data_IF_174189732011
#
_entry.id   IF_174189732011
#
_cell.length_a   1.000
_cell.length_b   1.000
_cell.length_c   1.000
_cell.angle_alpha   90.00
_cell.angle_beta   90.00
_cell.angle_gamma   90.00
#
_symmetry.space_group_name_H-M   'P 1'
#
loop_
_entity.id
_entity.type
_entity.pdbx_description
1 polymer ?
#
# COMPACT_ATOMS: atom_id res chain seq x y z
N UNK A 1 -25.80 -24.62 0.31
CA UNK A 1 -24.24 -24.90 0.02
C UNK A 1 -24.34 -24.45 -1.27
N UNK A 2 -23.65 -22.73 -1.46
CA UNK A 2 -23.48 -22.14 -2.86
C UNK A 2 -21.94 -22.20 -2.78
N UNK A 3 -21.35 -23.47 -3.21
CA UNK A 3 -19.80 -23.51 -3.72
C UNK A 3 -19.58 -22.67 -4.83
N UNK A 4 -19.92 -21.60 -4.85
CA UNK A 4 -20.49 -21.01 -6.31
C UNK A 4 -19.14 -19.63 -6.54
N UNK A 5 -18.34 -20.09 -7.78
CA UNK A 5 -17.96 -19.12 -8.59
C UNK A 5 -17.42 -17.82 -7.82
N UNK A 6 -18.52 -17.17 -7.25
CA UNK A 6 -17.82 -16.25 -6.56
C UNK A 6 -17.32 -16.29 -5.04
N UNK A 7 -17.40 -17.17 -4.38
CA UNK A 7 -16.60 -17.51 -3.38
C UNK A 7 -15.03 -18.07 -3.84
N UNK A 8 -14.40 -17.87 -4.86
CA UNK A 8 -13.50 -18.16 -5.04
C UNK A 8 -13.29 -16.82 -5.59
N UNK A 9 -14.13 -16.17 -6.08
CA UNK A 9 -13.37 -15.20 -6.80
C UNK A 9 -13.23 -13.78 -5.43
N UNK A 10 -14.30 -14.14 -4.66
CA UNK A 10 -13.86 -13.17 -3.10
C UNK A 10 -12.94 -13.48 -2.22
N UNK A 11 -12.37 -15.16 -2.39
CA UNK A 11 -11.14 -15.76 -1.92
C UNK A 11 -10.20 -14.53 -2.48
N UNK A 12 -9.68 -14.72 -3.98
CA UNK A 12 -8.61 -14.31 -4.72
C UNK A 12 -8.81 -12.61 -4.21
N UNK A 13 -9.89 -11.76 -4.49
CA UNK A 13 -9.49 -10.84 -4.01
C UNK A 13 -9.22 -9.93 -3.18
N UNK A 14 -9.82 -10.61 -1.65
CA UNK A 14 -9.84 -10.37 -0.43
C UNK A 14 -8.06 -10.76 -0.39
N UNK A 15 -7.58 -12.28 -0.35
CA UNK A 15 -6.64 -12.83 0.14
C UNK A 15 -5.20 -11.99 -1.00
N UNK A 16 -5.25 -11.85 -2.47
CA UNK A 16 -4.40 -11.72 -3.64
C UNK A 16 -4.20 -10.08 -3.69
N UNK A 17 -5.81 -9.48 -4.04
CA UNK A 17 -5.80 -8.27 -4.94
C UNK A 17 -5.45 -7.36 -3.79
N UNK A 18 -6.30 -7.07 -2.89
CA UNK A 18 -5.78 -5.92 -1.52
C UNK A 18 -4.90 -6.10 -1.33
N UNK A 19 -4.02 -6.69 -1.12
CA UNK A 19 -2.24 -6.96 -0.34
C UNK A 19 -1.51 -6.15 -1.54
N UNK A 20 -1.65 -6.82 -2.82
CA UNK A 20 -1.13 -6.70 -4.08
C UNK A 20 -1.43 -4.76 -4.68
N UNK A 21 -2.60 -4.68 -4.04
CA UNK A 21 -3.12 -3.39 -4.77
C UNK A 21 -2.44 -2.45 -3.93
N UNK A 22 -2.34 -2.86 -2.54
CA UNK A 22 -1.65 -2.17 -1.73
C UNK A 22 -0.02 -1.81 -2.23
N UNK A 23 0.40 -3.12 -2.40
CA UNK A 23 2.08 -2.78 -2.48
C UNK A 23 2.15 -1.99 -3.61
N UNK A 24 1.31 -2.01 -4.62
CA UNK A 24 1.56 -1.27 -6.56
C UNK A 24 1.31 0.49 -5.99
N UNK A 25 0.30 0.21 -4.79
CA UNK A 25 0.05 1.77 -4.11
C UNK A 25 0.98 2.38 -3.93
N UNK A 26 1.73 1.49 -2.65
CA UNK A 26 2.78 2.43 -2.14
C UNK A 26 3.97 2.26 -2.65
N UNK A 27 4.75 1.53 -3.65
CA UNK A 27 5.69 1.85 -4.86
C UNK A 27 5.07 2.95 -5.18
N UNK A 28 4.21 3.15 -6.31
CA UNK A 28 3.69 4.27 -6.70
C UNK A 28 3.95 5.53 -6.14
N UNK A 29 3.77 5.33 -4.96
CA UNK A 29 3.63 6.79 -4.26
C UNK A 29 5.00 6.55 -3.21
N UNK A 30 5.87 5.50 -3.03
CA UNK A 30 7.11 6.36 -2.69
C UNK A 30 8.48 6.14 -3.49
N UNK A 31 8.41 5.63 -4.46
CA UNK A 31 9.58 5.49 -5.84
C UNK A 31 8.91 6.46 -7.14
N UNK A 32 7.67 6.14 -7.65
CA UNK A 32 7.29 6.97 -9.10
C UNK A 32 7.02 7.80 -8.72
N UNK A 33 5.98 8.59 -7.87
CA UNK A 33 5.01 9.54 -7.45
C UNK A 33 6.36 10.76 -7.23
N UNK A 34 6.24 12.06 -8.20
CA UNK A 34 7.52 12.78 -7.45
C UNK A 34 7.37 13.66 -6.28
N UNK A 35 8.24 13.63 -5.81
CA UNK A 35 8.39 13.98 -4.25
C UNK A 35 7.86 15.42 -3.92
N UNK A 36 8.11 16.37 -5.36
CA UNK A 36 7.20 17.70 -4.90
C UNK A 36 5.88 18.01 -5.35
N UNK A 37 5.65 16.91 -5.96
CA UNK A 37 3.78 16.68 -6.59
C UNK A 37 3.19 16.53 -4.99
N UNK A 38 3.87 15.12 -4.55
CA UNK A 38 3.06 14.84 -2.97
C UNK A 38 3.64 15.91 -1.95
N UNK A 39 4.18 16.61 -2.09
CA UNK A 39 4.70 17.90 -1.19
C UNK A 39 3.59 18.94 -1.03
N UNK A 40 3.63 19.00 -2.33
CA UNK A 40 2.21 20.10 -2.75
C UNK A 40 1.10 19.99 -2.39
N UNK A 41 0.55 18.71 -2.58
CA UNK A 41 -0.56 18.15 -2.25
C UNK A 41 -0.81 18.23 -0.57
N UNK A 42 0.43 18.26 0.47
CA UNK A 42 0.04 17.51 1.62
C UNK A 42 1.15 19.21 2.62
N UNK A 43 1.24 20.13 1.77
CA UNK A 43 2.05 21.22 2.26
C UNK A 43 0.75 21.77 3.16
N UNK A 44 -0.41 21.55 3.10
CA UNK A 44 -1.86 22.48 4.04
C UNK A 44 -1.67 21.38 5.31
N UNK A 45 -0.90 20.17 4.70
CA UNK A 45 -1.19 19.19 6.06
C UNK A 45 0.09 19.06 6.92
N UNK A 46 1.01 19.21 6.53
CA UNK A 46 2.34 18.46 6.57
C UNK A 46 3.35 19.74 6.63
N UNK A 47 4.27 19.49 7.34
CA UNK A 47 5.55 20.77 7.59
C UNK A 47 6.89 19.72 7.21
N UNK A 48 7.52 20.82 6.65
CA UNK A 48 8.23 20.18 5.93
C UNK A 48 9.34 18.60 6.17
N UNK A 49 9.60 18.63 7.71
CA UNK A 49 10.01 17.32 8.57
C UNK A 49 9.32 16.18 8.55
N UNK A 50 7.90 16.45 8.85
CA UNK A 50 7.23 15.62 8.84
C UNK A 50 6.30 15.20 7.37
N UNK A 51 6.42 16.07 6.51
CA UNK A 51 6.11 15.15 5.03
C UNK A 51 7.31 14.28 4.77
N UNK A 52 8.88 14.52 4.99
CA UNK A 52 9.95 13.90 5.26
C UNK A 52 9.91 12.23 5.79
N UNK A 53 9.04 12.78 7.12
CA UNK A 53 8.93 11.17 7.71
C UNK A 53 7.94 10.61 7.07
N UNK A 54 6.54 10.96 7.14
CA UNK A 54 5.69 10.37 6.45
C UNK A 54 6.09 9.63 4.73
N UNK A 55 7.07 10.50 4.14
CA UNK A 55 7.30 9.94 2.61
C UNK A 55 8.15 8.95 3.02
N UNK A 56 9.39 8.72 4.24
CA UNK A 56 9.95 7.93 4.83
C UNK A 56 8.94 6.54 4.86
N UNK A 57 8.32 6.72 5.79
CA UNK A 57 7.79 5.36 6.38
C UNK A 57 6.99 4.54 4.60
N UNK A 58 6.05 5.85 4.23
CA UNK A 58 5.95 5.20 2.80
C UNK A 58 6.88 4.59 2.28
N UNK A 59 7.74 5.13 1.96
CA UNK A 59 8.88 4.15 1.03
C UNK A 59 9.23 2.68 1.59
N UNK A 60 9.24 2.72 2.92
CA UNK A 60 9.86 1.77 3.86
C UNK A 60 9.36 1.40 4.97
N UNK A 61 8.37 1.68 5.83
CA UNK A 61 7.76 0.83 6.35
C UNK A 61 6.44 0.38 5.68
N UNK A 62 5.84 0.73 4.71
CA UNK A 62 4.22 0.31 3.88
C UNK A 62 4.98 -0.76 3.69
N UNK A 63 5.74 -0.60 2.34
CA UNK A 63 6.32 -2.31 1.67
C UNK A 63 6.61 -3.42 2.66
N UNK A 64 7.32 -2.66 4.10
CA UNK A 64 7.77 -3.72 4.65
C UNK A 64 6.28 -4.46 5.59
N UNK A 65 5.48 -3.75 5.64
CA UNK A 65 4.20 -4.13 6.67
C UNK A 65 3.10 -5.15 5.75
N UNK A 66 3.30 -4.81 3.85
CA UNK A 66 2.56 -5.27 3.38
C UNK A 66 3.02 -6.60 2.56
N UNK A 67 4.71 -6.77 2.44
CA UNK A 67 5.39 -7.92 2.85
C UNK A 67 5.46 -8.43 4.12
N UNK A 68 5.14 -8.11 5.14
CA UNK A 68 4.74 -9.24 6.72
C UNK A 68 3.22 -10.04 5.86
N UNK A 69 2.25 -8.99 5.38
CA UNK A 69 0.71 -9.72 6.14
C UNK A 69 1.02 -10.69 4.17
N UNK A 70 1.55 -10.61 3.65
CA UNK A 70 1.60 -11.54 2.55
C UNK A 70 2.59 -13.10 3.11
N UNK A 71 3.56 -12.57 3.47
CA UNK A 71 4.14 -14.34 4.33
C UNK A 71 2.95 -14.42 5.56
N UNK A 72 2.45 -14.14 5.82
CA UNK A 72 1.72 -14.07 7.08
C UNK A 72 0.33 -15.06 6.42
N UNK A 73 0.06 -14.37 4.88
CA UNK A 73 -0.99 -14.50 4.28
C UNK A 73 -1.17 -16.40 3.81
N UNK A 74 0.50 -16.35 3.36
CA UNK A 74 0.78 -17.76 2.89
C UNK A 74 1.03 -18.99 3.58
N UNK A 75 1.20 -18.28 5.11
CA UNK A 75 0.92 -19.45 6.09
C UNK A 75 -0.25 -19.89 7.14
#
# INVERSE_FOLDING_TARGET
AHKSVFGWLDFITSSFLMPLGGLFSVLFVGWVLNKKHSFLATKHFFNINAFKAWHFSVRFIAPVVILAIFILQFK
#
